data_IF_913060919406
#
_entry.id   IF_913060919406
#
_cell.length_a   1.000
_cell.length_b   1.000
_cell.length_c   1.000
_cell.angle_alpha   90.00
_cell.angle_beta   90.00
_cell.angle_gamma   90.00
#
_symmetry.space_group_name_H-M   'P 1'
#
loop_
_entity.id
_entity.type
_entity.pdbx_description
1 polymer ?
#
# COMPACT_ATOMS: atom_id res chain seq x y z
N UNK A 1 1.56 17.25 5.32
CA UNK A 1 2.28 16.67 4.03
C UNK A 1 1.16 16.86 3.14
N UNK A 2 1.36 16.55 1.69
CA UNK A 2 0.77 16.29 0.15
C UNK A 2 0.55 15.11 0.20
N UNK A 3 -0.71 14.86 -0.23
CA UNK A 3 -0.96 13.47 -0.41
C UNK A 3 -2.33 13.79 -1.68
N UNK A 4 -2.44 12.71 -2.17
CA UNK A 4 -3.14 12.63 -3.52
C UNK A 4 -4.74 11.83 -3.12
N UNK A 5 -5.90 12.56 -3.39
CA UNK A 5 -6.98 12.75 -2.61
C UNK A 5 -8.38 12.63 -3.43
N UNK A 6 -9.50 12.18 -3.52
CA UNK A 6 -11.02 12.45 -4.23
C UNK A 6 -11.67 12.71 -3.33
N UNK A 7 -12.16 13.51 -3.39
CA UNK A 7 -13.92 13.75 -2.62
C UNK A 7 -14.97 13.34 -2.80
N UNK A 8 -14.41 12.20 -3.55
CA UNK A 8 -15.69 11.55 -3.97
C UNK A 8 -15.51 10.40 -4.87
N UNK A 9 -16.53 9.50 -5.03
CA UNK A 9 -16.59 8.52 -6.90
C UNK A 9 -16.97 9.16 -7.69
N UNK A 10 -16.01 8.78 -8.59
CA UNK A 10 -16.31 9.43 -10.31
C UNK A 10 -15.83 8.83 -11.16
N UNK A 11 -16.90 8.60 -12.36
CA UNK A 11 -16.01 7.59 -13.64
C UNK A 11 -15.26 8.62 -14.08
N UNK A 12 -14.79 10.31 -13.76
CA UNK A 12 -13.99 10.99 -14.32
C UNK A 12 -12.67 11.47 -13.22
N UNK A 13 -11.80 11.06 -13.82
CA UNK A 13 -10.24 11.33 -12.69
C UNK A 13 -10.39 12.44 -12.47
N UNK A 14 -10.44 13.27 -10.75
CA UNK A 14 -10.49 14.08 -10.19
C UNK A 14 -9.84 13.64 -8.97
N UNK A 15 -8.40 13.61 -9.20
CA UNK A 15 -7.47 13.56 -7.95
C UNK A 15 -7.29 14.97 -7.88
N UNK A 16 -7.19 15.35 -6.54
CA UNK A 16 -6.17 16.94 -5.64
C UNK A 16 -5.42 16.10 -5.05
N UNK A 17 -4.24 17.52 -5.16
CA UNK A 17 -3.13 17.35 -4.58
C UNK A 17 -3.63 17.93 -3.17
N UNK A 18 -3.56 17.68 -1.61
CA UNK A 18 -4.06 18.01 -0.74
C UNK A 18 -2.92 18.41 0.73
N UNK A 19 -2.78 19.45 1.56
CA UNK A 19 -2.34 19.23 2.48
C UNK A 19 -2.53 18.91 3.71
N UNK A 20 -2.35 18.19 4.29
CA UNK A 20 -3.02 16.99 5.54
C UNK A 20 -2.06 17.04 6.52
N UNK A 21 -2.27 17.35 7.60
CA UNK A 21 -1.59 16.40 8.81
C UNK A 21 -0.75 15.06 8.65
N UNK A 22 0.57 15.53 9.10
CA UNK A 22 1.05 14.01 9.04
C UNK A 22 0.48 13.07 10.23
N UNK A 23 0.36 12.04 10.20
CA UNK A 23 -0.39 11.10 10.93
C UNK A 23 0.64 11.00 12.07
N UNK A 24 0.15 10.30 13.46
CA UNK A 24 0.51 9.33 13.82
C UNK A 24 0.55 8.21 14.16
N UNK A 25 1.65 7.35 14.55
CA UNK A 25 1.17 6.03 14.36
C UNK A 25 0.52 5.45 15.57
N UNK A 26 -0.34 4.51 15.42
CA UNK A 26 -0.62 3.45 16.61
C UNK A 26 -0.06 3.00 17.39
N UNK A 27 0.23 2.69 18.38
CA UNK A 27 0.60 1.49 18.81
C UNK A 27 1.75 0.52 18.56
N UNK A 28 0.38 -0.46 17.82
CA UNK A 28 1.18 -1.70 16.75
C UNK A 28 1.80 -0.66 15.44
N UNK A 29 1.72 0.49 15.34
CA UNK A 29 1.86 0.70 13.32
C UNK A 29 3.42 1.46 13.42
N UNK A 30 3.97 1.68 12.20
CA UNK A 30 4.33 2.14 12.20
C UNK A 30 4.51 3.58 11.09
N UNK A 31 4.84 4.85 11.65
CA UNK A 31 5.19 5.89 10.26
C UNK A 31 6.25 5.60 9.53
N UNK A 32 5.83 5.85 8.18
CA UNK A 32 6.63 5.50 7.33
C UNK A 32 6.83 6.77 5.97
N UNK A 33 7.83 7.50 5.93
CA UNK A 33 8.50 8.05 4.83
C UNK A 33 8.17 7.80 3.83
N UNK A 34 7.38 7.84 2.61
CA UNK A 34 6.81 7.44 1.30
C UNK A 34 8.31 7.59 0.42
N UNK A 35 9.05 6.84 0.18
CA UNK A 35 9.82 7.51 -1.36
C UNK A 35 9.47 6.42 -2.74
N UNK A 36 8.23 5.97 -2.72
CA UNK A 36 8.12 5.57 -3.88
C UNK A 36 6.41 4.76 -3.67
N UNK A 37 5.67 4.60 -4.69
CA UNK A 37 4.55 4.11 -4.12
C UNK A 37 4.02 3.99 -5.80
N UNK A 38 3.83 2.38 -6.28
CA UNK A 38 3.04 2.02 -7.27
C UNK A 38 1.60 2.01 -7.70
N UNK A 39 1.04 2.83 -8.42
CA UNK A 39 -0.44 3.09 -9.10
C UNK A 39 -0.80 1.30 -10.08
N UNK A 40 -2.10 0.88 -9.40
CA UNK A 40 -2.56 -0.19 -9.57
C UNK A 40 -3.96 -0.10 -10.23
N UNK A 41 -4.49 -1.46 -11.23
CA UNK A 41 -5.67 -1.47 -11.84
C UNK A 41 -6.89 -0.98 -10.53
N UNK A 42 -6.33 -1.38 -9.18
CA UNK A 42 -7.41 -1.12 -8.13
C UNK A 42 -7.84 0.42 -7.61
N UNK A 43 -6.63 1.33 -7.89
CA UNK A 43 -6.75 2.52 -7.64
C UNK A 43 -8.18 2.68 -8.48
N UNK A 44 -7.97 2.35 -10.07
CA UNK A 44 -9.21 3.12 -10.37
C UNK A 44 -11.09 2.38 -10.07
N UNK A 45 -10.47 1.23 -9.27
CA UNK A 45 -11.53 0.88 -9.19
C UNK A 45 -12.30 1.41 -7.63
N UNK A 46 -11.61 1.86 -6.85
CA UNK A 46 -11.37 2.98 -6.05
C UNK A 46 -11.88 4.19 -5.90
N UNK A 47 -11.78 4.92 -7.43
CA UNK A 47 -12.04 5.77 -7.91
C UNK A 47 -13.22 6.17 -7.89
N UNK A 48 -13.79 4.89 -8.70
CA UNK A 48 -15.15 5.13 -9.72
C UNK A 48 -16.23 4.58 -8.47
N UNK A 49 -15.27 4.18 -7.74
CA UNK A 49 -16.38 3.46 -6.35
C UNK A 49 -16.56 2.08 -6.59
N UNK A 50 -16.09 1.28 -7.92
CA UNK A 50 -16.87 -0.29 -7.68
C UNK A 50 -16.23 -0.84 -6.82
N UNK A 51 -15.04 -1.08 -5.92
CA UNK A 51 -15.27 -1.91 -4.62
C UNK A 51 -15.94 -1.11 -3.43
N UNK A 52 -16.87 -0.45 -3.80
CA UNK A 52 -17.45 0.23 -2.71
C UNK A 52 -18.07 -1.16 -1.76
N UNK A 53 -18.89 -2.37 -2.57
CA UNK A 53 -19.64 -3.61 -1.81
C UNK A 53 -18.75 -3.91 -0.89
N UNK A 54 -17.37 -4.05 -1.58
CA UNK A 54 -16.10 -4.20 -0.65
C UNK A 54 -15.71 -4.10 0.97
N UNK A 55 -15.43 -2.43 0.52
CA UNK A 55 -14.62 -1.66 1.43
C UNK A 55 -15.26 -0.07 0.64
N UNK A 56 -15.92 0.47 1.40
CA UNK A 56 -16.89 1.68 1.40
C UNK A 56 -15.87 2.71 2.47
N UNK A 57 -15.32 3.41 1.20
CA UNK A 57 -14.07 4.24 2.16
C UNK A 57 -14.82 6.03 2.27
N UNK A 58 -14.05 6.19 3.38
CA UNK A 58 -14.49 7.85 4.25
C UNK A 58 -13.78 8.82 2.77
N UNK A 59 -14.87 9.48 2.89
CA UNK A 59 -13.63 10.69 2.08
C UNK A 59 -13.92 12.19 3.41
N UNK A 60 -12.54 13.04 2.66
CA UNK A 60 -11.75 12.61 1.08
C UNK A 60 -10.99 11.30 1.44
N UNK A 61 -10.76 10.25 0.35
CA UNK A 61 -9.75 9.15 0.32
C UNK A 61 -8.35 9.50 -0.05
N UNK A 62 -7.56 9.57 0.63
CA UNK A 62 -6.06 9.28 0.15
C UNK A 62 -5.65 7.85 -0.61
N UNK A 63 -5.61 8.32 -2.16
CA UNK A 63 -5.07 7.16 -2.63
C UNK A 63 -3.93 6.05 -2.44
N UNK A 64 -3.49 4.81 -2.77
CA UNK A 64 -2.59 4.65 -2.90
C UNK A 64 -2.63 3.14 -1.60
N UNK A 65 -2.46 1.76 -2.93
CA UNK A 65 -2.38 0.38 -1.83
C UNK A 65 -1.11 -0.12 -1.98
N UNK A 66 0.20 0.40 -2.25
CA UNK A 66 1.33 -0.11 -1.85
C UNK A 66 2.44 0.86 -1.92
N UNK A 67 3.67 0.69 -1.52
CA UNK A 67 4.44 1.72 -1.34
C UNK A 67 5.82 0.97 -0.27
N UNK A 68 7.11 1.49 -1.21
CA UNK A 68 8.29 1.57 -0.09
C UNK A 68 8.82 3.05 0.40
N UNK A 69 9.52 2.84 1.17
CA UNK A 69 10.03 3.88 2.17
C UNK A 69 10.70 3.32 3.47
N UNK A 70 10.93 4.64 3.94
CA UNK A 70 11.90 4.47 5.32
C UNK A 70 10.93 4.38 6.56
N UNK A 71 11.22 4.13 7.66
CA UNK A 71 10.54 4.30 8.91
C UNK A 71 10.84 5.28 9.37
N UNK A 72 9.77 6.09 9.88
CA UNK A 72 10.35 7.36 10.34
C UNK A 72 10.13 7.71 12.16
N UNK A 73 9.06 6.55 12.61
CA UNK A 73 8.70 6.49 13.76
C UNK A 73 7.68 5.56 14.01
N UNK A 74 8.01 4.53 15.32
CA UNK A 74 7.46 3.52 15.54
C UNK A 74 6.22 3.59 16.75
N UNK A 75 4.92 3.24 16.80
CA UNK A 75 4.61 2.74 17.74
C UNK A 75 5.20 1.83 19.09
N UNK A 76 4.52 1.67 20.85
CA UNK A 76 5.39 1.32 21.39
C UNK A 76 5.65 -0.17 21.23
N UNK A 77 4.58 -0.68 20.84
CA UNK A 77 4.39 -2.39 20.68
C UNK A 77 5.23 -2.79 19.48
N UNK A 78 5.64 -1.75 18.13
CA UNK A 78 6.53 -2.46 17.18
C UNK A 78 7.51 -2.98 17.60
N UNK A 79 8.10 -4.25 17.35
CA UNK A 79 9.38 -5.24 17.41
C UNK A 79 9.96 -5.29 15.87
N UNK A 80 11.01 -5.91 15.94
CA UNK A 80 11.82 -5.85 14.27
C UNK A 80 11.87 -5.04 13.42
N UNK A 81 11.17 -3.68 14.04
CA UNK A 81 11.73 -2.45 13.32
C UNK A 81 12.64 -1.63 14.10
N UNK A 82 13.39 -1.15 13.28
CA UNK A 82 13.71 0.75 13.80
C UNK A 82 14.01 2.09 12.13
N UNK A 83 14.14 2.65 13.61
CA UNK A 83 14.00 4.23 12.92
C UNK A 83 14.81 4.19 11.79
N UNK A 84 14.81 4.48 10.17
CA UNK A 84 15.60 4.36 9.16
C UNK A 84 15.48 2.88 8.50
N UNK A 85 15.13 2.05 9.05
CA UNK A 85 14.95 0.70 8.33
C UNK A 85 13.97 1.42 6.65
N UNK A 86 14.48 0.54 5.62
CA UNK A 86 13.85 0.55 4.55
C UNK A 86 12.93 -0.77 4.57
N UNK A 87 11.87 -0.61 4.21
CA UNK A 87 10.79 -1.08 4.19
C UNK A 87 9.37 -0.84 2.92
N UNK A 88 9.21 -2.16 2.66
CA UNK A 88 7.89 -1.85 1.82
C UNK A 88 6.83 -2.69 2.35
N UNK A 89 5.31 -2.11 1.62
CA UNK A 89 4.72 -2.69 1.84
C UNK A 89 2.97 -2.90 0.74
N UNK A 90 2.25 -3.28 0.47
CA UNK A 90 0.85 -3.86 0.54
C UNK A 90 0.08 -3.10 1.58
N UNK A 91 -0.39 -2.09 1.68
CA UNK A 91 -1.32 -1.71 2.62
C UNK A 91 -2.81 -2.29 2.38
N UNK A 92 -3.15 -2.69 4.21
CA UNK A 92 -4.35 -3.37 4.34
C UNK A 92 -5.32 -2.57 3.73
N UNK A 93 -6.65 -2.91 2.85
CA UNK A 93 -7.79 -2.72 2.52
C UNK A 93 -8.58 -1.71 3.33
N UNK A 94 -8.73 -2.02 4.23
CA UNK A 94 -9.12 -0.70 5.12
C UNK A 94 -8.41 0.25 5.70
N UNK A 95 -7.33 0.55 4.64
CA UNK A 95 -6.11 1.67 5.52
C UNK A 95 -5.07 1.83 4.11
N UNK A 96 -5.78 2.39 3.27
CA UNK A 96 -4.93 2.55 2.23
C UNK A 96 -4.75 4.05 2.32
N UNK A 97 -3.52 4.64 1.27
CA UNK A 97 -3.05 6.05 1.35
C UNK A 97 -1.45 6.43 1.04
N UNK A 98 -1.00 5.37 0.64
CA UNK A 98 0.35 5.51 -0.34
C UNK A 98 0.76 6.51 -0.90
N UNK A 99 -0.02 7.33 -2.03
CA UNK A 99 0.00 8.28 -2.36
C UNK A 99 0.19 10.13 -1.57
N UNK A 100 0.61 9.66 -0.50
CA UNK A 100 1.33 11.09 0.39
C UNK A 100 2.39 10.44 0.60
N UNK A 101 3.23 12.15 1.14
CA UNK A 101 4.40 12.12 1.84
C UNK A 101 4.50 10.80 2.78
N UNK A 102 3.86 10.61 3.89
CA UNK A 102 3.67 9.80 5.00
C UNK A 102 2.14 8.62 4.93
N UNK A 103 2.73 7.91 5.94
CA UNK A 103 1.54 6.47 5.40
C UNK A 103 1.87 6.22 6.72
N UNK A 104 1.03 5.66 7.63
CA UNK A 104 1.36 4.94 9.22
C UNK A 104 0.75 3.27 8.56
N UNK A 105 1.18 2.22 8.96
CA UNK A 105 0.64 0.96 8.53
C UNK A 105 1.40 0.16 9.54
N UNK A 106 0.35 -0.94 9.73
CA UNK A 106 0.72 -1.95 10.82
C UNK A 106 1.83 -2.58 10.45
N UNK A 107 2.98 -2.80 11.59
CA UNK A 107 3.76 -3.58 11.36
C UNK A 107 4.02 -4.81 11.21
N UNK A 108 3.04 -5.94 10.87
CA UNK A 108 2.62 -7.03 10.98
C UNK A 108 2.36 -7.27 9.40
N UNK A 109 2.05 -6.05 8.46
CA UNK A 109 1.52 -5.53 7.38
C UNK A 109 3.24 -4.96 6.42
N UNK A 110 4.37 -4.98 7.56
CA UNK A 110 5.65 -4.60 7.03
C UNK A 110 6.33 -5.68 6.23
N UNK A 111 7.40 -5.34 5.49
CA UNK A 111 8.43 -6.04 5.32
C UNK A 111 9.81 -5.20 5.12
N UNK A 112 11.26 -5.64 5.44
CA UNK A 112 12.16 -5.33 5.48
C UNK A 112 12.48 -5.10 3.51
N UNK A 113 13.12 -4.27 3.23
CA UNK A 113 13.33 -4.47 1.33
C UNK A 113 14.65 -5.38 1.31
N UNK A 114 14.55 -6.21 0.85
CA UNK A 114 15.68 -6.69 0.21
C UNK A 114 17.31 -5.87 -0.17
N UNK A 115 18.27 -6.04 0.16
CA UNK A 115 19.77 -5.49 0.03
C UNK A 115 19.86 -5.37 -1.83
N UNK A 116 20.13 -4.14 -2.16
CA UNK A 116 20.13 -3.75 -3.45
C UNK A 116 19.23 -3.93 -4.16
N UNK A 117 17.88 -3.43 -3.57
CA UNK A 117 16.68 -2.78 -4.53
C UNK A 117 16.29 -1.29 -4.62
N UNK A 118 15.76 -0.77 -5.04
CA UNK A 118 15.80 0.56 -5.09
C UNK A 118 14.06 0.82 -4.60
N UNK A 119 13.63 2.12 -4.27
CA UNK A 119 12.53 2.22 -3.75
C UNK A 119 11.41 1.51 -4.70
N UNK A 120 12.09 2.46 -6.19
CA UNK A 120 10.95 2.16 -7.18
C UNK A 120 10.48 0.86 -7.41
N UNK A 121 11.54 -0.10 -7.63
CA UNK A 121 11.75 -1.56 -7.96
C UNK A 121 10.51 -1.65 -6.70
N UNK A 122 11.11 -1.90 -5.38
CA UNK A 122 10.27 -2.75 -4.55
C UNK A 122 8.62 -1.78 -4.03
N UNK A 123 8.23 -1.12 -4.22
CA UNK A 123 7.22 -0.09 -4.28
C UNK A 123 6.18 -1.09 -5.58
N UNK A 124 6.98 -1.41 -6.19
CA UNK A 124 5.77 -2.31 -7.50
C UNK A 124 6.03 -3.86 -7.45
N UNK A 125 6.41 -4.64 -5.78
CA UNK A 125 5.92 -5.77 -5.76
C UNK A 125 5.58 -6.13 -5.17
N UNK A 126 4.67 -5.59 -3.80
CA UNK A 126 4.03 -6.31 -2.33
C UNK A 126 2.43 -6.77 -3.38
N UNK A 127 1.67 -5.63 -4.09
CA UNK A 127 0.08 -5.85 -4.01
C UNK A 127 0.29 -6.88 -6.00
N UNK A 128 1.30 -6.76 -6.82
CA UNK A 128 1.27 -7.87 -7.88
C UNK A 128 1.89 -8.59 -7.29
N UNK A 129 2.87 -9.08 -6.59
CA UNK A 129 3.62 -10.38 -6.58
C UNK A 129 2.40 -11.18 -5.05
N UNK A 130 2.24 -10.28 -4.20
CA UNK A 130 0.89 -11.47 -3.20
C UNK A 130 0.07 -11.99 -3.94
N UNK A 131 -0.39 -10.89 -5.16
CA UNK A 131 -1.71 -11.20 -5.56
C UNK A 131 -1.30 -12.51 -6.66
N UNK A 132 -0.27 -12.37 -7.26
CA UNK A 132 0.31 -13.95 -8.12
C UNK A 132 0.38 -14.96 -7.14
N UNK A 133 1.08 -14.82 -6.21
CA UNK A 133 1.97 -15.99 -5.21
C UNK A 133 0.44 -16.49 -4.45
N UNK A 134 -0.39 -15.91 -4.13
CA UNK A 134 -1.74 -16.42 -3.21
C UNK A 134 -2.51 -16.93 -4.24
N UNK A 135 -2.68 -16.36 -5.66
CA UNK A 135 -3.18 -16.67 -6.72
C UNK A 135 -3.11 -18.06 -6.94
N UNK A 136 -1.75 -18.42 -7.42
CA UNK A 136 -0.80 -19.82 -7.83
C UNK A 136 -0.69 -21.21 -7.00
N UNK A 137 -0.83 -20.28 -5.38
CA UNK A 137 -0.33 -21.35 -4.74
C UNK A 137 -1.79 -21.48 -3.40
N UNK A 138 -2.18 -20.61 -3.01
CA UNK A 138 -3.67 -20.53 -2.31
C UNK A 138 -4.85 -20.78 -2.96
N UNK A 139 -5.47 -20.66 -4.30
CA UNK A 139 -6.63 -20.60 -4.91
C UNK A 139 -6.70 -21.72 -6.09
N UNK A 140 -5.26 -21.91 -6.76
CA UNK A 140 -5.11 -23.04 -7.91
C UNK A 140 -4.55 -24.09 -7.62
N UNK A 141 -3.36 -24.07 -6.69
CA UNK A 141 -2.68 -25.31 -5.61
C UNK A 141 -1.52 -25.45 -7.23
N UNK A 142 -1.39 -25.02 -7.61
CA UNK A 142 -0.34 -25.20 -8.87
C UNK A 142 1.08 -26.21 -8.41
N UNK A 143 1.03 -27.65 -8.45
CA UNK A 143 1.74 -28.22 -8.36
C UNK A 143 3.06 -27.99 -9.52
N UNK A 144 4.80 -28.80 -9.11
CA UNK A 144 5.58 -28.40 -9.63
C UNK A 144 5.63 -29.11 -11.10
N UNK A 145 5.87 -28.89 -12.24
CA UNK A 145 5.49 -29.17 -13.30
C UNK A 145 4.35 -29.24 -13.96
N UNK A 146 3.30 -27.73 -13.91
CA UNK A 146 2.08 -27.45 -14.20
C UNK A 146 2.60 -26.56 -14.79
N UNK A 147 1.85 -26.40 -15.69
CA UNK A 147 2.16 -24.59 -16.04
C UNK A 147 0.67 -23.61 -16.06
N UNK A 148 0.74 -22.70 -15.62
CA UNK A 148 -0.38 -21.71 -15.42
C UNK A 148 -0.12 -20.46 -16.39
N UNK A 149 -1.51 -19.92 -17.19
CA UNK A 149 -1.38 -19.22 -18.10
C UNK A 149 -2.51 -18.18 -17.80
N UNK A 150 -1.78 -17.13 -17.53
CA UNK A 150 -2.35 -15.56 -17.37
C UNK A 150 -3.01 -15.22 -19.23
N UNK A 151 -4.45 -14.61 -19.02
CA UNK A 151 -4.80 -14.28 -20.42
C UNK A 151 -5.42 -12.41 -20.12
#
# INVERSE_FOLDING_TARGET
MKAAQIKKYSNEINVSINEIPIPEPEENEILMKVMAAAVNPLEMLQLTGNVKLIQDYKMPLTLGNECAGVVEKLGKNVKGFGVGDRVYTRLPIKKVGAFAEYVTVDHEALAKMPSGYEFTTAAAIPLAGLTAYQGLTEELEVQPGKTALDK
#
